data_IF_079125013718
#
_entry.id   IF_079125013718
#
_cell.length_a   1.000
_cell.length_b   1.000
_cell.length_c   1.000
_cell.angle_alpha   90.00
_cell.angle_beta   90.00
_cell.angle_gamma   90.00
#
_symmetry.space_group_name_H-M   'P 1'
#
loop_
_entity.id
_entity.type
_entity.pdbx_description
1 polymer ?
#
# COMPACT_ATOMS: atom_id res chain seq x y z
N UNK A 1 1.15 -2.61 -1.64
CA UNK A 1 2.50 -2.75 -0.45
C UNK A 1 3.69 -3.86 -1.83
N UNK A 2 3.14 -5.26 -2.05
CA UNK A 2 3.62 -5.79 -2.88
C UNK A 2 4.72 -5.04 -4.20
N UNK A 3 5.37 -4.90 -4.89
CA UNK A 3 5.99 -4.47 -6.07
C UNK A 3 5.39 -3.00 -6.07
N UNK A 4 4.97 -2.13 -5.23
CA UNK A 4 5.22 -0.83 -5.25
C UNK A 4 5.62 -0.28 -4.28
N UNK A 5 5.98 -0.49 -2.61
CA UNK A 5 7.04 -0.31 -1.97
C UNK A 5 7.85 -1.29 -1.50
N UNK A 6 7.68 -2.55 -1.84
CA UNK A 6 8.55 -3.27 -1.66
C UNK A 6 9.30 -4.27 -2.70
N UNK A 7 10.19 -5.20 -2.93
CA UNK A 7 10.43 -6.02 -4.10
C UNK A 7 11.50 -6.74 -2.95
N UNK A 8 11.09 -8.35 -3.41
CA UNK A 8 12.28 -9.09 -3.08
C UNK A 8 13.26 -9.68 -3.52
N UNK A 9 13.85 -9.41 -2.49
CA UNK A 9 15.81 -9.31 -2.64
C UNK A 9 16.15 -11.00 -3.69
N UNK A 10 15.80 -12.12 -3.16
CA UNK A 10 15.97 -13.05 -4.19
C UNK A 10 15.17 -12.79 -5.57
N UNK A 11 14.64 -11.82 -6.10
CA UNK A 11 14.20 -11.45 -7.60
C UNK A 11 13.28 -12.58 -7.77
N UNK A 12 12.53 -12.99 -6.98
CA UNK A 12 11.27 -14.10 -6.94
C UNK A 12 10.12 -13.43 -6.99
N UNK A 13 8.88 -13.82 -7.63
CA UNK A 13 7.58 -13.07 -7.47
C UNK A 13 6.55 -12.83 -6.15
N UNK A 14 7.14 -14.38 -5.64
CA UNK A 14 6.67 -14.30 -3.70
C UNK A 14 8.23 -14.22 -2.90
N UNK A 15 7.96 -13.75 -2.20
CA UNK A 15 8.97 -13.72 -1.09
C UNK A 15 9.09 -15.38 -0.49
N UNK A 16 10.69 -15.80 -0.30
CA UNK A 16 10.88 -16.88 0.27
C UNK A 16 10.36 -16.86 1.49
N UNK A 17 10.80 -15.64 2.51
CA UNK A 17 10.37 -15.68 3.80
C UNK A 17 10.35 -13.86 4.62
N UNK A 18 9.68 -13.87 5.57
CA UNK A 18 9.55 -12.35 6.02
C UNK A 18 10.89 -11.32 5.78
N UNK A 19 11.53 -11.66 5.90
CA UNK A 19 13.36 -10.86 5.41
C UNK A 19 13.33 -10.58 3.94
N UNK A 20 12.73 -11.93 2.72
CA UNK A 20 12.84 -11.48 1.77
C UNK A 20 12.23 -10.19 0.60
N UNK A 21 13.11 -8.83 1.48
CA UNK A 21 11.99 -7.85 1.01
C UNK A 21 13.25 -6.86 1.55
N UNK A 22 13.40 -5.98 0.06
CA UNK A 22 13.93 -4.31 -0.10
C UNK A 22 13.25 -3.30 0.09
N UNK A 23 13.29 -2.29 0.64
CA UNK A 23 12.20 -1.09 0.11
C UNK A 23 12.91 -0.17 -0.92
N UNK A 24 11.24 -0.07 -1.95
CA UNK A 24 11.83 0.70 -3.11
C UNK A 24 12.22 2.28 -2.68
N UNK A 25 12.83 2.16 -2.49
CA UNK A 25 13.85 4.18 -2.14
C UNK A 25 13.09 5.30 -3.26
N UNK A 26 13.01 4.72 -4.49
CA UNK A 26 12.83 5.01 -5.55
C UNK A 26 11.50 5.64 -5.36
N UNK A 27 10.19 4.92 -4.65
CA UNK A 27 9.13 5.38 -4.87
C UNK A 27 8.90 6.20 -3.45
N UNK A 28 9.28 6.04 -2.49
CA UNK A 28 9.43 7.06 -1.23
C UNK A 28 10.16 8.73 -1.91
N UNK A 29 11.21 8.63 -2.20
CA UNK A 29 12.15 9.74 -2.76
C UNK A 29 10.75 10.32 -3.37
N UNK A 30 10.26 9.89 -4.57
CA UNK A 30 9.22 10.57 -5.77
C UNK A 30 8.22 11.04 -4.61
N UNK A 31 7.68 10.01 -3.52
CA UNK A 31 6.24 10.90 -2.70
C UNK A 31 6.52 11.97 -2.27
N UNK A 32 8.22 11.86 -1.89
CA UNK A 32 8.37 13.66 -1.31
C UNK A 32 8.40 14.41 -1.89
N UNK A 33 9.26 14.46 -3.28
CA UNK A 33 9.06 15.84 -4.60
C UNK A 33 7.79 15.81 -5.44
N UNK A 34 6.85 14.74 -4.81
CA UNK A 34 5.73 15.15 -5.34
C UNK A 34 4.56 15.93 -4.56
N UNK A 35 4.90 15.25 -3.40
CA UNK A 35 3.93 15.59 -2.38
C UNK A 35 4.60 15.83 -1.09
N UNK A 36 5.14 17.27 -1.16
CA UNK A 36 5.92 17.95 -0.15
C UNK A 36 5.07 18.21 0.74
N UNK A 37 3.59 18.27 1.11
CA UNK A 37 2.37 18.59 2.49
C UNK A 37 2.18 16.75 2.70
N UNK A 38 2.53 15.93 2.47
CA UNK A 38 1.71 14.72 2.81
C UNK A 38 2.16 15.04 4.28
N UNK A 39 0.51 14.89 4.89
CA UNK A 39 0.25 14.33 6.14
C UNK A 39 0.27 13.33 6.97
N UNK A 40 -0.05 12.41 5.96
CA UNK A 40 -0.40 10.94 6.01
C UNK A 40 -0.21 9.96 5.03
N UNK A 41 0.06 8.49 5.45
CA UNK A 41 0.43 7.49 4.65
C UNK A 41 0.00 6.05 5.05
N UNK A 42 -0.32 5.75 4.23
CA UNK A 42 -1.13 4.18 4.38
C UNK A 42 -0.70 3.13 3.91
N UNK A 43 -1.19 1.98 4.38
CA UNK A 43 -0.87 0.40 3.38
C UNK A 43 -2.15 -0.20 3.25
N UNK A 44 -2.02 -0.35 2.25
CA UNK A 44 -3.27 -0.94 1.97
C UNK A 44 -3.13 -2.34 1.01
N UNK A 45 -3.24 -4.09 1.84
CA UNK A 45 -2.67 -5.15 0.76
C UNK A 45 -3.84 -6.27 0.86
N UNK A 46 -3.95 -6.67 -0.28
CA UNK A 46 -4.86 -8.42 -0.06
C UNK A 46 -3.50 -9.39 -0.21
N UNK A 47 -3.76 -10.25 0.85
CA UNK A 47 -2.88 -10.98 1.00
C UNK A 47 -3.73 -12.35 1.49
N UNK A 48 -4.26 -12.97 0.39
CA UNK A 48 -5.09 -14.16 0.13
C UNK A 48 -4.17 -15.19 0.44
N UNK A 49 -2.67 -15.46 0.20
CA UNK A 49 -1.93 -16.71 0.83
C UNK A 49 -1.96 -17.00 1.73
N UNK A 50 -2.00 -15.75 2.87
CA UNK A 50 -2.03 -16.16 4.56
C UNK A 50 -2.88 -17.30 4.89
N UNK A 51 -2.68 -18.41 4.98
CA UNK A 51 -3.85 -19.30 5.57
C UNK A 51 -4.01 -19.68 6.99
N UNK A 52 -2.91 -19.54 7.64
CA UNK A 52 -3.04 -20.07 9.12
C UNK A 52 -2.77 -18.84 10.05
N UNK A 53 -3.30 -18.84 10.89
CA UNK A 53 -2.77 -17.90 12.12
C UNK A 53 -1.53 -17.78 11.96
N UNK A 54 -0.57 -18.76 12.35
CA UNK A 54 0.76 -18.65 12.14
C UNK A 54 1.48 -17.35 11.24
N UNK A 55 1.03 -18.03 9.40
CA UNK A 55 1.10 -16.56 8.72
C UNK A 55 0.83 -15.49 8.98
N UNK A 56 0.04 -15.54 9.25
CA UNK A 56 -0.53 -13.95 9.67
C UNK A 56 -0.09 -13.67 10.99
N UNK A 57 0.47 -14.02 11.89
CA UNK A 57 1.31 -13.46 12.39
C UNK A 57 2.82 -12.99 12.31
N UNK A 58 3.15 -13.79 11.32
CA UNK A 58 4.49 -13.57 10.63
C UNK A 58 4.30 -12.31 10.06
N UNK A 59 2.97 -12.13 8.96
CA UNK A 59 2.81 -11.55 8.10
C UNK A 59 2.90 -9.81 8.67
N UNK A 60 2.20 -10.04 10.42
CA UNK A 60 2.04 -8.45 10.99
C UNK A 60 3.54 -8.14 11.20
N UNK A 61 4.64 -8.97 11.38
CA UNK A 61 5.81 -8.38 11.92
C UNK A 61 6.21 -8.02 10.53
N UNK A 62 5.68 -8.47 9.31
CA UNK A 62 6.38 -7.55 7.86
C UNK A 62 6.21 -6.47 7.79
N UNK A 63 4.47 -6.54 7.95
CA UNK A 63 3.75 -5.01 7.23
C UNK A 63 4.02 -4.17 8.17
N UNK A 64 4.41 -4.67 9.72
CA UNK A 64 4.91 -3.40 10.79
C UNK A 64 6.32 -2.77 10.40
N UNK A 65 6.92 -4.00 10.03
CA UNK A 65 8.46 -3.23 9.56
C UNK A 65 8.12 -2.30 8.31
N UNK A 66 7.97 -2.59 7.26
CA UNK A 66 7.67 -1.88 6.05
C UNK A 66 7.34 -0.71 6.82
N UNK A 67 6.06 -0.41 7.22
CA UNK A 67 5.42 0.34 7.93
C UNK A 67 5.97 1.98 8.81
N UNK A 68 6.57 1.09 9.58
CA UNK A 68 7.80 1.56 10.32
C UNK A 68 9.10 2.16 9.41
N UNK A 69 9.49 1.40 8.46
CA UNK A 69 10.57 2.38 7.76
C UNK A 69 10.07 3.16 6.99
N UNK A 70 8.78 3.42 6.32
CA UNK A 70 8.36 4.34 5.91
C UNK A 70 7.85 5.32 6.49
N UNK A 71 7.43 5.39 7.69
CA UNK A 71 6.68 6.49 8.71
C UNK A 71 8.65 6.97 8.81
N UNK A 72 9.73 6.29 9.36
CA UNK A 72 10.75 6.86 9.69
C UNK A 72 11.36 7.78 8.54
N UNK A 73 11.43 7.41 7.40
CA UNK A 73 11.68 8.07 6.36
C UNK A 73 10.99 9.32 6.17
N UNK A 74 9.47 9.15 6.15
CA UNK A 74 8.72 10.86 6.49
C UNK A 74 8.95 11.57 7.10
N UNK A 75 8.61 11.09 8.37
CA UNK A 75 8.45 11.91 9.37
C UNK A 75 10.36 12.80 9.71
N UNK A 76 10.71 11.94 9.54
CA UNK A 76 12.78 12.81 8.97
C UNK A 76 12.57 13.55 8.17
N UNK A 77 11.89 13.70 6.79
CA UNK A 77 11.90 14.38 5.19
C UNK A 77 10.98 15.91 5.24
N UNK A 78 9.86 15.01 5.91
CA UNK A 78 8.74 15.98 5.85
C UNK A 78 7.45 16.85 6.98
N UNK A 79 7.56 18.29 6.91
CA UNK A 79 7.44 18.69 8.17
C UNK A 79 6.28 19.10 9.02
N UNK A 80 4.72 18.38 7.46
CA UNK A 80 4.05 17.81 7.75
C UNK A 80 3.42 16.22 8.21
N UNK A 81 4.06 15.44 8.48
CA UNK A 81 3.76 14.18 8.89
C UNK A 81 4.02 13.92 10.13
N UNK A 82 2.65 13.00 9.97
CA UNK A 82 1.87 12.80 11.30
C UNK A 82 1.59 11.54 11.32
N UNK A 83 0.83 10.39 10.45
CA UNK A 83 0.56 9.52 10.91
C UNK A 83 0.74 8.56 9.22
N UNK A 84 0.91 7.09 9.53
CA UNK A 84 0.85 6.11 8.98
C UNK A 84 -0.09 4.64 9.99
N UNK A 85 -0.52 4.04 9.20
CA UNK A 85 -0.58 2.87 8.96
C UNK A 85 -0.86 1.95 8.42
N UNK A 86 -1.49 0.38 8.84
CA UNK A 86 -1.28 -0.23 7.60
C UNK A 86 -2.41 -1.43 8.07
N UNK A 87 -3.24 -1.78 6.66
CA UNK A 87 -4.02 -2.94 6.40
C UNK A 87 -3.77 -4.04 5.80
N UNK A 88 -4.31 -5.58 5.71
CA UNK A 88 -4.70 -5.88 4.49
C UNK A 88 -5.55 -6.73 4.71
N UNK A 89 -5.98 -7.80 3.90
CA UNK A 89 -7.05 -8.35 3.88
C UNK A 89 -6.62 -9.74 3.38
N UNK A 90 -7.00 -11.01 4.44
CA UNK A 90 -6.71 -12.40 3.83
C UNK A 90 -7.45 -13.30 3.03
N UNK A 91 -8.63 -12.57 3.20
CA UNK A 91 -9.64 -13.23 2.47
C UNK A 91 -9.44 -13.58 0.91
N UNK A 92 -10.24 -14.69 0.68
CA UNK A 92 -10.34 -14.81 -0.67
C UNK A 92 -11.33 -14.58 -1.63
N UNK A 93 -12.61 -14.34 -0.81
CA UNK A 93 -13.92 -14.38 -1.10
C UNK A 93 -13.97 -12.85 -2.06
N UNK A 94 -14.31 -12.74 -3.03
CA UNK A 94 -14.13 -11.27 -3.72
C UNK A 94 -15.22 -10.22 -3.36
N UNK A 95 -16.25 -11.00 -2.38
CA UNK A 95 -17.58 -10.26 -1.66
C UNK A 95 -16.81 -9.13 -0.72
N UNK A 96 -16.19 -10.03 0.19
CA UNK A 96 -15.10 -9.43 1.28
C UNK A 96 -14.85 -7.74 1.38
N UNK A 97 -15.61 -6.97 2.01
CA UNK A 97 -15.85 -5.72 1.87
C UNK A 97 -14.04 -5.25 2.01
N UNK A 98 -13.32 -5.77 3.09
CA UNK A 98 -12.03 -5.45 2.92
C UNK A 98 -10.84 -5.75 1.65
N UNK A 99 -11.53 -6.91 1.09
CA UNK A 99 -10.58 -7.33 -0.24
C UNK A 99 -11.04 -6.45 -1.34
N UNK A 100 -10.15 -5.95 -2.12
CA UNK A 100 -9.70 -4.65 -2.92
C UNK A 100 -9.79 -5.89 -4.43
N UNK A 101 -10.87 -5.26 -5.31
CA UNK A 101 -11.32 -3.81 -4.90
C UNK A 101 -12.36 -3.18 -4.43
N UNK A 102 -12.67 -3.93 -3.19
CA UNK A 102 -14.01 -3.73 -2.52
C UNK A 102 -12.92 -2.84 -1.60
N UNK A 103 -13.81 -1.29 -0.89
CA UNK A 103 -13.62 -0.52 -0.19
C UNK A 103 -12.82 -0.32 1.31
N UNK A 104 -13.78 -1.23 1.84
CA UNK A 104 -13.64 -1.34 2.85
C UNK A 104 -12.55 -1.17 3.81
N UNK A 105 -10.88 -1.43 3.37
CA UNK A 105 -9.60 -0.83 4.12
C UNK A 105 -9.63 0.41 3.76
N UNK A 106 -10.10 1.36 2.89
CA UNK A 106 -9.48 2.60 2.81
C UNK A 106 -10.56 3.58 3.52
N UNK A 107 -11.98 3.10 3.32
CA UNK A 107 -12.83 3.71 4.46
C UNK A 107 -12.54 3.72 5.90
N UNK A 108 -12.28 2.54 6.54
CA UNK A 108 -11.70 2.60 7.85
C UNK A 108 -10.62 3.35 8.20
N UNK A 109 -9.38 3.35 7.52
CA UNK A 109 -8.59 4.61 7.59
C UNK A 109 -9.07 5.89 7.46
N UNK A 110 -9.92 6.07 6.44
CA UNK A 110 -10.54 7.45 5.74
C UNK A 110 -11.48 7.98 7.55
N UNK A 111 -11.87 6.95 8.00
CA UNK A 111 -13.08 7.40 9.22
C UNK A 111 -12.14 7.20 10.27
N UNK A 112 -11.34 6.03 10.29
CA UNK A 112 -10.64 6.49 11.64
C UNK A 112 -9.42 7.46 11.73
N UNK A 113 -8.71 8.07 10.99
CA UNK A 113 -7.78 9.24 10.86
C UNK A 113 -8.56 10.57 10.49
N UNK A 114 -9.72 10.55 10.30
CA UNK A 114 -10.77 11.57 10.22
C UNK A 114 -10.47 12.53 9.02
N UNK A 115 -9.71 11.82 7.82
CA UNK A 115 -9.34 12.44 6.86
C UNK A 115 -10.42 13.40 6.49
N UNK A 116 -10.24 14.37 5.71
CA UNK A 116 -10.82 16.14 5.44
C UNK A 116 -11.99 15.77 4.18
N UNK A 117 -10.71 15.48 3.28
CA UNK A 117 -11.42 15.54 1.96
C UNK A 117 -10.70 13.93 1.34
N UNK A 118 -11.63 13.46 0.17
CA UNK A 118 -11.09 12.19 -0.61
C UNK A 118 -10.41 12.92 -2.17
N UNK A 119 -10.68 14.50 -2.43
CA UNK A 119 -9.67 14.81 -3.54
C UNK A 119 -9.00 15.45 -2.94
N UNK A 120 -7.82 14.81 -1.70
CA UNK A 120 -6.68 15.15 -1.34
C UNK A 120 -5.91 13.72 -1.15
N UNK A 121 -6.38 12.90 -1.71
CA UNK A 121 -6.18 11.28 -1.45
C UNK A 121 -5.80 10.88 -2.81
N UNK A 122 -4.85 9.96 -2.71
CA UNK A 122 -4.42 9.74 -3.71
C UNK A 122 -3.66 7.54 -3.53
N UNK A 123 -4.06 6.91 -4.32
CA UNK A 123 -3.53 5.60 -4.61
C UNK A 123 -2.50 5.47 -5.12
N UNK A 124 -1.83 4.80 -5.13
CA UNK A 124 -0.34 4.50 -5.47
C UNK A 124 -0.34 2.90 -5.67
N UNK A 125 -0.18 2.20 -6.62
CA UNK A 125 0.07 0.78 -6.78
C UNK A 125 0.19 -0.15 -8.37
N UNK A 126 0.80 -1.02 -8.21
CA UNK A 126 0.77 -2.05 -9.08
C UNK A 126 -0.13 -2.50 -10.11
N UNK A 127 -1.20 -3.05 -9.91
CA UNK A 127 -3.02 -3.57 -10.10
C UNK A 127 -3.56 -2.74 -10.46
N UNK A 128 -3.11 -2.28 -12.16
CA UNK A 128 -3.74 -1.10 -12.68
C UNK A 128 -4.65 -1.78 -13.99
N UNK A 129 -4.11 -3.26 -14.05
CA UNK A 129 -5.16 -3.51 -15.43
C UNK A 129 -4.22 -3.54 -16.40
N UNK A 130 -2.75 -2.97 -16.56
CA UNK A 130 -2.10 -2.90 -17.79
C UNK A 130 -1.39 -4.07 -17.97
N UNK A 131 -1.56 -4.74 -19.18
CA UNK A 131 -0.76 -6.02 -19.96
C UNK A 131 0.02 -6.41 -18.95
N UNK A 132 0.48 -7.59 -19.02
CA UNK A 132 1.28 -8.31 -17.56
C UNK A 132 1.07 -8.30 -15.93
N UNK A 133 -0.43 -6.93 -15.59
CA UNK A 133 -0.43 -6.81 -14.21
C UNK A 133 -1.58 -8.08 -14.34
N UNK A 134 -1.26 -8.24 -12.74
CA UNK A 134 -1.83 -9.80 -11.79
C UNK A 134 -3.44 -9.33 -12.00
N UNK A 135 -3.81 -7.87 -11.41
CA UNK A 135 -4.92 -7.83 -11.34
C UNK A 135 -5.10 -6.12 -11.92
N UNK A 136 -6.68 -5.71 -11.90
CA UNK A 136 -6.68 -4.58 -11.74
C UNK A 136 -7.20 -3.58 -10.54
N UNK A 137 -6.77 -4.55 -9.50
CA UNK A 137 -7.79 -4.12 -7.92
C UNK A 137 -6.83 -3.18 -7.23
N UNK A 138 -5.73 -2.52 -7.01
CA UNK A 138 -5.46 -1.08 -6.82
C UNK A 138 -6.68 0.01 -7.69
N UNK A 139 -6.79 0.02 -8.91
CA UNK A 139 -7.03 0.89 -9.84
C UNK A 139 -8.76 0.88 -9.25
N UNK A 140 -9.18 0.03 -9.73
CA UNK A 140 -10.47 -0.43 -9.49
C UNK A 140 -10.96 -0.11 -7.86
N UNK A 141 -10.23 -0.07 -6.88
CA UNK A 141 -10.62 0.13 -5.24
C UNK A 141 -10.38 1.50 -4.95
N UNK A 142 -9.86 2.54 -5.89
CA UNK A 142 -9.66 3.86 -6.03
C UNK A 142 -10.62 4.54 -6.27
N UNK A 143 -11.20 3.99 -7.25
CA UNK A 143 -12.33 3.96 -8.40
C UNK A 143 -13.28 4.13 -7.47
N UNK A 144 -13.38 2.95 -6.84
CA UNK A 144 -14.66 2.80 -6.21
C UNK A 144 -15.09 3.27 -4.87
N UNK A 145 -13.97 3.57 -4.60
CA UNK A 145 -13.81 4.45 -3.11
C UNK A 145 -14.00 6.58 -3.31
N UNK A 146 -13.57 6.49 -4.79
CA UNK A 146 -13.57 8.12 -5.33
C UNK A 146 -12.38 8.81 -4.94
N UNK A 147 -11.42 8.26 -4.65
CA UNK A 147 -10.00 8.90 -4.81
C UNK A 147 -9.21 8.79 -6.33
N UNK A 148 -8.56 9.35 -6.57
CA UNK A 148 -7.06 9.36 -7.23
C UNK A 148 -6.03 8.23 -7.05
N UNK A 149 -6.03 7.76 -8.67
CA UNK A 149 -5.36 6.49 -8.74
C UNK A 149 -3.90 6.69 -9.69
N UNK A 150 -3.03 6.38 -9.42
CA UNK A 150 -1.88 6.27 -10.65
C UNK A 150 -0.71 4.47 -10.06
N UNK A 151 -0.68 4.74 -11.30
CA UNK A 151 0.32 3.07 -11.34
C UNK A 151 1.81 3.33 -10.92
N UNK A 152 2.61 3.02 -10.14
CA UNK A 152 3.84 2.82 -9.61
C UNK A 152 4.53 3.42 -10.57
N UNK A 153 4.56 2.96 -11.61
CA UNK A 153 5.40 2.86 -12.72
C UNK A 153 5.06 4.36 -13.44
N UNK A 154 3.96 4.67 -13.69
CA UNK A 154 4.03 6.09 -14.04
C UNK A 154 4.17 7.15 -12.89
N UNK A 155 3.83 6.90 -12.18
CA UNK A 155 4.25 7.82 -10.92
C UNK A 155 5.89 7.75 -10.88
N UNK A 156 6.97 7.09 -11.14
CA UNK A 156 8.19 6.97 -11.07
C UNK A 156 8.60 7.85 -12.61
N UNK A 157 7.81 7.97 -13.34
CA UNK A 157 8.33 8.65 -14.63
C UNK A 157 7.81 9.86 -14.18
N UNK A 158 6.81 10.89 -13.19
CA UNK A 158 6.51 12.47 -13.11
C UNK A 158 7.93 12.76 -12.83
#
# INVERSE_FOLDING_TARGET
MDSTLIKTISGKTFPEDITDFRIQLPVLDKIIEKMPNLNMFFIVSNQGGLKTLTDKRIFNYKIWAVEGICYDYFINKLNNFSYSDSLYCCSMDKNDTYRKPNTGMLEQLYYQYKVESKDECIMIGDASGKPGDFSDSDKKCAENFGIDYIDVRDFLEL
#
